data_IF_972702103297
#
_entry.id   IF_972702103297
#
_cell.length_a   1.000
_cell.length_b   1.000
_cell.length_c   1.000
_cell.angle_alpha   90.00
_cell.angle_beta   90.00
_cell.angle_gamma   90.00
#
_symmetry.space_group_name_H-M   'P 1'
#
loop_
_entity.id
_entity.type
_entity.pdbx_description
1 polymer ?
#
# COMPACT_ATOMS: atom_id res chain seq x y z
N UNK A 1 -6.77 -0.66 1.79
CA UNK A 1 -7.50 -0.16 3.72
C UNK A 1 -7.76 1.08 3.10
N UNK A 2 -6.76 2.10 2.31
CA UNK A 2 -7.48 3.22 2.64
C UNK A 2 -8.08 3.48 0.73
N UNK A 3 -9.17 3.73 0.82
CA UNK A 3 -9.71 4.16 -0.47
C UNK A 3 -9.33 5.41 -1.77
N UNK A 4 -8.57 4.66 -2.52
CA UNK A 4 -8.10 6.25 -3.85
C UNK A 4 -8.81 7.09 -4.46
N UNK A 5 -10.18 6.64 -4.14
CA UNK A 5 -11.22 6.47 -5.79
C UNK A 5 -10.97 7.52 -5.65
N UNK A 6 -11.48 8.96 -4.87
CA UNK A 6 -11.94 10.92 -4.71
C UNK A 6 -10.64 11.09 -5.75
N UNK A 7 -9.72 10.62 -5.69
CA UNK A 7 -7.67 11.11 -5.65
C UNK A 7 -7.48 10.56 -7.24
N UNK A 8 -8.05 9.48 -7.89
CA UNK A 8 -8.03 9.16 -9.17
C UNK A 8 -7.85 10.21 -10.14
N UNK A 9 -8.68 10.66 -10.12
CA UNK A 9 -8.90 11.91 -11.51
C UNK A 9 -7.47 13.06 -11.41
N UNK A 10 -6.95 12.81 -10.61
CA UNK A 10 -5.08 13.31 -11.03
C UNK A 10 -4.33 12.85 -11.64
N UNK A 11 -4.64 11.37 -11.85
CA UNK A 11 -3.73 10.82 -12.50
C UNK A 11 -4.23 10.26 -14.40
N UNK A 12 -5.30 10.77 -14.49
CA UNK A 12 -6.13 10.84 -15.60
C UNK A 12 -5.80 11.14 -16.69
N UNK A 13 -5.73 12.82 -16.71
CA UNK A 13 -4.95 13.46 -17.56
C UNK A 13 -2.80 13.66 -17.58
N UNK A 14 -2.61 13.67 -18.60
CA UNK A 14 -1.14 13.49 -18.86
C UNK A 14 -0.60 14.99 -18.60
N UNK A 15 0.44 15.73 -18.39
CA UNK A 15 0.96 14.61 -17.73
C UNK A 15 0.33 14.67 -16.05
N UNK A 16 0.49 12.90 -15.38
CA UNK A 16 0.09 13.12 -14.16
C UNK A 16 0.56 13.77 -12.96
N UNK A 17 -0.85 13.78 -12.45
CA UNK A 17 -0.43 15.25 -11.24
C UNK A 17 -0.08 13.93 -9.71
N UNK A 18 1.13 13.66 -9.73
CA UNK A 18 1.58 12.69 -8.63
C UNK A 18 1.29 13.67 -7.52
N UNK A 19 1.89 14.70 -7.39
CA UNK A 19 1.83 15.52 -6.17
C UNK A 19 0.57 15.77 -5.60
N UNK A 20 -0.22 16.27 -6.45
CA UNK A 20 -1.90 16.00 -5.94
C UNK A 20 -2.58 15.10 -5.80
N UNK A 21 -1.93 13.71 -6.09
CA UNK A 21 -2.28 12.47 -5.68
C UNK A 21 -1.80 12.23 -4.83
N UNK A 22 -0.47 12.75 -4.47
CA UNK A 22 -0.27 12.15 -2.58
C UNK A 22 -0.50 13.08 -1.01
N UNK A 23 -0.84 14.73 -1.99
CA UNK A 23 -1.12 16.04 -1.15
C UNK A 23 -2.58 15.13 -0.69
N UNK A 24 -3.52 14.06 -1.80
CA UNK A 24 -4.51 14.18 -1.28
C UNK A 24 -5.19 12.64 -0.57
N UNK A 25 -4.05 11.78 -0.24
CA UNK A 25 -4.03 10.57 0.52
C UNK A 25 -4.85 10.82 1.77
N UNK A 26 -4.07 12.03 2.79
CA UNK A 26 -5.02 12.32 4.41
C UNK A 26 -6.31 12.14 4.02
N UNK A 27 -7.38 12.67 3.07
CA UNK A 27 -8.69 12.35 2.66
C UNK A 27 -9.20 11.18 2.41
N UNK A 28 -8.40 9.89 2.29
CA UNK A 28 -9.00 8.71 1.61
C UNK A 28 -9.66 8.17 2.88
N UNK A 29 -10.79 8.07 2.74
CA UNK A 29 -11.81 7.21 2.91
C UNK A 29 -11.10 5.50 3.69
N UNK A 30 -11.96 5.38 5.36
CA UNK A 30 -10.90 3.86 5.33
C UNK A 30 -11.99 2.74 4.70
N UNK A 31 -11.43 1.45 4.46
CA UNK A 31 -11.81 0.35 4.16
C UNK A 31 -12.02 -0.27 5.05
N UNK A 32 -13.13 -0.72 5.45
CA UNK A 32 -13.97 -1.33 6.75
C UNK A 32 -13.19 -2.81 6.94
N UNK A 33 -13.80 -3.10 5.93
CA UNK A 33 -12.42 -4.60 5.92
C UNK A 33 -11.37 -4.58 6.16
N UNK A 34 -10.42 -3.95 5.29
CA UNK A 34 -9.36 -4.00 5.56
C UNK A 34 -8.82 -3.49 7.14
N UNK A 35 -9.29 -2.33 7.57
CA UNK A 35 -9.47 -1.97 8.71
C UNK A 35 -9.84 -3.11 9.91
N UNK A 36 -10.76 -3.90 9.51
CA UNK A 36 -11.46 -4.99 10.84
C UNK A 36 -10.27 -6.33 10.58
N UNK A 37 -9.80 -6.22 9.44
CA UNK A 37 -8.81 -7.60 8.94
C UNK A 37 -7.57 -7.05 9.94
N UNK A 38 -6.67 -6.37 9.70
CA UNK A 38 -5.96 -5.35 10.64
C UNK A 38 -5.90 -5.67 12.04
N UNK A 39 -7.24 -5.44 12.62
CA UNK A 39 -7.33 -5.52 14.08
C UNK A 39 -7.45 -6.66 14.58
N UNK A 40 -8.23 -7.48 13.53
CA UNK A 40 -8.67 -8.65 14.26
C UNK A 40 -6.84 -9.42 14.05
N UNK A 41 -6.48 -9.23 13.11
CA UNK A 41 -4.74 -9.89 12.79
C UNK A 41 -4.15 -9.89 14.76
N UNK A 42 -3.91 -8.19 14.85
CA UNK A 42 -3.19 -8.22 15.96
C UNK A 42 -3.08 -9.73 17.50
N UNK A 43 -4.56 -9.98 18.00
CA UNK A 43 -4.25 -11.46 18.31
C UNK A 43 -3.43 -12.64 18.08
N UNK A 44 -2.59 -12.04 17.33
CA UNK A 44 -1.74 -13.28 16.72
C UNK A 44 -0.86 -12.55 16.01
N UNK A 45 -0.37 -11.65 15.06
CA UNK A 45 0.28 -11.36 14.28
C UNK A 45 1.17 -9.75 15.15
N UNK A 46 2.37 -9.34 14.77
CA UNK A 46 2.46 -8.47 14.94
C UNK A 46 2.36 -7.32 13.21
N UNK A 47 1.63 -6.25 13.05
CA UNK A 47 1.08 -5.66 12.06
C UNK A 47 2.36 -4.61 11.61
N UNK A 48 2.92 -4.76 10.26
CA UNK A 48 3.58 -4.12 9.63
C UNK A 48 2.68 -3.55 8.75
N UNK A 49 2.89 -2.23 8.09
CA UNK A 49 2.34 -1.47 6.80
C UNK A 49 3.87 -1.34 5.84
N UNK A 50 3.19 -1.59 4.72
CA UNK A 50 4.10 -1.51 3.37
C UNK A 50 3.10 -0.86 2.37
N UNK A 51 3.59 0.35 2.19
CA UNK A 51 2.96 1.71 1.29
C UNK A 51 3.61 1.72 0.01
N UNK A 52 3.26 1.64 -1.28
CA UNK A 52 3.37 2.61 -2.43
C UNK A 52 3.40 4.30 -2.22
N UNK A 53 3.32 4.62 -0.80
CA UNK A 53 3.01 6.20 -0.43
C UNK A 53 4.69 6.19 -0.66
N UNK A 54 4.79 7.89 -1.06
CA UNK A 54 6.40 8.08 -0.75
C UNK A 54 6.91 8.47 0.58
N UNK A 55 8.06 8.63 0.97
CA UNK A 55 8.61 9.06 2.63
C UNK A 55 8.54 10.27 2.76
N UNK A 56 8.16 11.22 1.75
CA UNK A 56 7.40 12.63 2.09
C UNK A 56 5.85 12.27 3.08
N UNK A 57 5.10 11.12 2.49
CA UNK A 57 3.89 11.08 2.92
C UNK A 57 4.02 9.91 4.20
N UNK A 58 4.87 10.72 5.04
CA UNK A 58 5.02 9.70 6.43
C UNK A 58 4.55 10.19 7.66
N UNK A 59 4.49 11.41 7.88
CA UNK A 59 3.46 12.02 8.65
C UNK A 59 2.13 11.76 8.56
N UNK A 60 1.58 12.47 7.11
CA UNK A 60 0.16 12.15 6.50
C UNK A 60 -0.34 10.88 6.79
N UNK A 61 0.53 9.67 6.69
CA UNK A 61 0.17 8.35 6.94
C UNK A 61 0.12 7.97 8.15
N UNK A 62 0.79 8.19 8.68
CA UNK A 62 1.10 7.92 10.52
C UNK A 62 -0.21 8.59 11.18
N UNK A 63 -0.74 9.50 10.67
CA UNK A 63 -1.72 10.71 11.44
C UNK A 63 -3.20 10.05 10.76
N UNK A 64 -3.32 9.53 9.49
CA UNK A 64 -4.43 8.77 8.48
C UNK A 64 -4.61 7.20 9.88
N UNK A 65 -3.63 6.76 9.92
CA UNK A 65 -3.57 5.49 10.36
C UNK A 65 -4.01 5.35 11.86
N UNK A 66 -3.89 6.56 12.57
CA UNK A 66 -4.23 6.51 14.23
C UNK A 66 -5.45 7.45 14.10
N UNK A 67 -5.65 7.91 13.32
CA UNK A 67 -7.10 8.88 12.96
C UNK A 67 -8.27 7.38 13.28
N UNK A 68 -7.98 6.53 11.85
CA UNK A 68 -8.78 5.89 12.01
C UNK A 68 -8.47 4.01 12.81
N UNK A 69 -8.08 3.99 14.10
CA UNK A 69 -7.84 3.50 15.34
C UNK A 69 -7.28 1.88 14.61
N UNK A 70 -6.32 2.35 13.12
CA UNK A 70 -5.28 1.27 12.64
C UNK A 70 -4.39 0.79 14.38
N UNK A 71 -3.98 -0.59 13.91
CA UNK A 71 -3.21 -1.10 14.89
C UNK A 71 -2.08 -0.23 14.81
N UNK A 72 -1.20 -0.20 16.30
CA UNK A 72 0.59 0.21 16.10
C UNK A 72 1.39 -0.45 15.33
N UNK A 73 2.13 -0.04 14.44
CA UNK A 73 2.59 -1.31 13.40
C UNK A 73 4.15 -0.50 12.80
N UNK A 74 5.03 -0.91 12.18
CA UNK A 74 6.43 -0.81 11.51
C UNK A 74 5.50 0.15 9.95
N UNK A 75 5.80 1.31 9.54
CA UNK A 75 5.29 1.71 8.08
C UNK A 75 6.96 1.62 7.37
N UNK A 76 6.61 0.91 6.51
CA UNK A 76 7.20 0.69 4.98
C UNK A 76 7.58 1.26 3.96
N UNK A 77 8.02 2.89 3.54
CA UNK A 77 7.16 3.39 2.54
C UNK A 77 8.66 3.73 1.21
N UNK A 78 7.99 4.16 0.35
CA UNK A 78 9.14 3.76 -1.11
C UNK A 78 9.66 5.12 -0.60
N UNK A 79 11.10 5.00 -1.16
CA UNK A 79 11.73 6.11 -1.04
C UNK A 79 11.44 7.41 -1.68
N UNK A 80 11.70 8.30 -1.67
CA UNK A 80 11.42 9.98 -2.42
C UNK A 80 12.02 9.84 -3.67
N UNK A 81 13.04 9.25 -4.33
CA UNK A 81 13.62 9.46 -5.36
C UNK A 81 13.51 7.71 -6.15
N UNK A 82 12.80 6.56 -5.48
CA UNK A 82 12.57 5.40 -6.32
C UNK A 82 11.08 5.66 -6.85
N UNK A 83 11.73 5.47 -7.92
CA UNK A 83 10.53 5.39 -9.48
C UNK A 83 10.11 4.23 -9.85
N UNK A 84 11.01 2.84 -9.20
CA UNK A 84 10.59 1.72 -9.51
C UNK A 84 9.02 1.40 -9.39
N UNK A 85 8.68 0.44 -10.21
CA UNK A 85 7.22 -0.36 -9.63
C UNK A 85 7.05 -0.81 -8.58
N UNK A 86 5.41 -0.54 -8.11
CA UNK A 86 5.70 -1.10 -6.75
C UNK A 86 5.85 -2.37 -6.20
N UNK A 87 5.53 -3.01 -7.02
CA UNK A 87 5.66 -4.87 -6.64
C UNK A 87 7.36 -4.89 -6.54
N UNK A 88 8.49 -4.12 -7.34
CA UNK A 88 9.78 -4.55 -6.72
C UNK A 88 10.32 -4.22 -5.48
N UNK A 89 9.44 -3.02 -5.13
CA UNK A 89 10.09 -2.14 -3.29
C UNK A 89 9.49 -2.79 -2.26
N UNK A 90 8.16 -3.59 -2.82
CA UNK A 90 7.64 -4.01 -1.86
C UNK A 90 7.88 -5.71 -1.85
N UNK A 91 8.35 -6.42 -2.83
CA UNK A 91 8.54 -7.67 -2.64
C UNK A 91 9.95 -7.58 -2.01
N UNK A 92 11.16 -6.57 -2.19
CA UNK A 92 12.10 -6.70 -1.80
C UNK A 92 12.01 -6.29 -0.29
N UNK A 93 11.21 -5.68 0.10
CA UNK A 93 10.71 -5.05 1.64
C UNK A 93 10.05 -6.14 2.20
N UNK A 94 9.35 -7.13 1.74
CA UNK A 94 8.78 -8.49 1.87
C UNK A 94 9.60 -9.43 2.35
N UNK A 95 10.62 -9.48 1.22
CA UNK A 95 11.56 -10.96 1.49
C UNK A 95 12.74 -10.17 2.90
N UNK A 96 13.24 -9.04 3.09
CA UNK A 96 13.74 -8.67 4.30
C UNK A 96 13.65 -8.57 5.25
N UNK A 97 12.21 -8.16 5.33
CA UNK A 97 11.14 -8.99 6.69
C UNK A 97 10.84 -10.71 7.06
N UNK A 98 11.14 -11.05 5.92
CA UNK A 98 11.05 -12.79 6.47
C UNK A 98 12.36 -13.23 6.46
N UNK A 99 13.91 -12.20 6.54
CA UNK A 99 15.06 -12.58 6.93
C UNK A 99 14.95 -13.36 8.61
N UNK A 100 14.11 -12.07 9.02
CA UNK A 100 14.71 -12.14 10.94
C UNK A 100 13.04 -12.95 11.29
N UNK A 101 11.77 -12.77 10.29
CA UNK A 101 10.67 -13.38 10.91
C UNK A 101 9.79 -13.88 10.42
N UNK A 102 8.81 -14.74 10.51
CA UNK A 102 8.06 -15.35 9.50
C UNK A 102 6.49 -14.51 9.44
N UNK A 103 6.83 -14.10 8.08
CA UNK A 103 5.33 -13.26 7.25
C UNK A 103 4.44 -14.37 7.02
N UNK A 104 3.41 -14.56 7.90
CA UNK A 104 2.47 -15.04 8.09
C UNK A 104 1.17 -14.94 7.01
N UNK A 105 1.04 -13.54 7.15
CA UNK A 105 0.09 -13.34 5.61
C UNK A 105 0.85 -11.91 4.56
N UNK A 106 0.65 -11.98 3.61
CA UNK A 106 0.91 -10.41 2.54
C UNK A 106 -1.17 -10.03 2.42
N UNK A 107 -1.25 -9.01 2.62
CA UNK A 107 -2.27 -8.20 2.26
C UNK A 107 -2.29 -7.31 1.50
N UNK A 108 -2.66 -7.40 -0.17
CA UNK A 108 -2.24 -6.11 -0.71
C UNK A 108 -3.44 -6.04 -2.12
N UNK A 109 -3.84 -5.27 -2.24
CA UNK A 109 -4.52 -4.91 -4.03
C UNK A 109 -4.51 -4.67 -4.64
N UNK A 110 -2.88 -4.77 -5.18
CA UNK A 110 -2.11 -4.70 -6.43
C UNK A 110 -1.57 -6.17 -6.93
N UNK A 111 -2.69 -6.56 -7.63
CA UNK A 111 -2.66 -8.02 -8.44
C UNK A 111 -0.93 -8.80 -8.61
N UNK A 112 -0.37 -7.74 -9.25
CA UNK A 112 1.07 -7.93 -9.47
C UNK A 112 2.07 -8.19 -8.60
N UNK A 113 1.62 -7.28 -7.16
CA UNK A 113 2.51 -7.38 -6.07
C UNK A 113 2.40 -8.97 -5.31
N UNK A 114 0.73 -8.91 -5.38
CA UNK A 114 -0.01 -10.41 -4.86
C UNK A 114 1.01 -11.72 -6.00
N UNK A 115 0.82 -11.58 -7.31
CA UNK A 115 1.28 -12.66 -8.17
C UNK A 115 2.95 -13.03 -7.51
N UNK A 116 3.76 -11.87 -7.69
CA UNK A 116 5.23 -11.79 -7.35
C UNK A 116 5.55 -12.53 -6.15
N UNK A 117 4.62 -12.18 -4.60
CA UNK A 117 4.80 -12.10 -3.19
C UNK A 117 3.81 -13.99 -3.41
N UNK A 118 3.26 -14.26 -4.28
CA UNK A 118 2.95 -16.02 -4.41
C UNK A 118 4.10 -16.61 -4.73
N UNK A 119 4.62 -16.18 -5.70
CA UNK A 119 5.94 -17.12 -6.72
C UNK A 119 6.68 -16.81 -5.62
N UNK A 120 6.94 -15.47 -4.56
CA UNK A 120 8.35 -15.94 -3.66
C UNK A 120 8.20 -16.60 -2.45
N UNK A 121 6.50 -17.45 -2.70
CA UNK A 121 6.38 -18.59 -1.60
C UNK A 121 5.53 -17.97 -0.31
N UNK A 122 4.73 -16.92 -0.73
CA UNK A 122 4.25 -15.63 0.60
C UNK A 122 2.62 -16.15 0.34
N UNK A 123 2.42 -16.34 1.66
CA UNK A 123 0.67 -16.62 1.64
C UNK A 123 0.17 -15.00 1.07
N UNK A 124 -0.99 -15.17 0.88
CA UNK A 124 -1.66 -13.72 0.23
C UNK A 124 -3.00 -13.74 0.61
N UNK A 125 -3.48 -12.60 0.94
CA UNK A 125 -4.57 -12.28 0.67
C UNK A 125 -4.99 -11.39 -0.24
N UNK A 126 -5.76 -11.20 -1.43
CA UNK A 126 -6.00 -10.23 -2.33
C UNK A 126 -7.20 -9.60 -1.79
N UNK A 127 -6.87 -8.36 -1.81
CA UNK A 127 -7.69 -7.06 -1.40
C UNK A 127 -8.41 -6.49 -1.93
N UNK A 128 -9.55 -7.23 -2.58
CA UNK A 128 -10.57 -6.83 -3.80
C UNK A 128 -11.54 -5.42 -3.32
N UNK A 129 -11.52 -5.20 -2.06
CA UNK A 129 -12.83 -4.52 -1.38
C UNK A 129 -12.67 -3.05 -1.91
N UNK A 130 -11.81 -2.37 -2.68
CA UNK A 130 -12.41 -1.24 -3.04
C UNK A 130 -12.53 -1.16 -4.86
N UNK A 131 -13.19 -0.26 -5.23
CA UNK A 131 -13.09 -0.31 -7.24
C UNK A 131 -11.40 -0.01 -7.33
N UNK A 132 -11.28 -1.13 -8.49
CA UNK A 132 -9.97 -1.23 -9.43
C UNK A 132 -9.87 0.03 -10.13
N UNK A 133 -8.50 0.79 -10.32
CA UNK A 133 -8.86 1.63 -11.50
C UNK A 133 -7.10 0.87 -12.36
N UNK A 134 -7.80 1.48 -13.44
CA UNK A 134 -7.09 0.92 -14.60
C UNK A 134 -5.76 2.37 -14.39
N UNK A 135 -6.08 2.93 -14.38
CA UNK A 135 -5.14 4.55 -14.42
C UNK A 135 -4.06 4.60 -13.08
N UNK A 136 -4.35 4.06 -12.44
CA UNK A 136 -3.60 4.07 -11.05
C UNK A 136 -2.57 2.60 -11.42
N UNK A 137 -3.54 1.45 -11.49
CA UNK A 137 -2.47 0.13 -11.63
C UNK A 137 -1.58 0.15 -12.98
N UNK A 138 -1.60 0.98 -14.06
CA UNK A 138 -0.74 1.29 -14.82
C UNK A 138 0.10 2.13 -14.58
N UNK A 139 -0.06 2.98 -13.75
CA UNK A 139 0.65 4.42 -13.16
C UNK A 139 1.54 3.61 -12.69
N UNK A 140 1.30 2.85 -10.98
CA UNK A 140 1.76 1.97 -10.19
C UNK A 140 3.15 1.18 -11.36
N UNK A 141 2.76 0.56 -12.23
CA UNK A 141 3.87 -0.55 -13.34
C UNK A 141 4.16 -0.33 -14.29
N UNK A 142 4.04 1.08 -14.64
CA UNK A 142 4.68 1.57 -16.09
C UNK A 142 5.58 2.49 -15.89
N UNK A 143 4.49 3.77 -15.08
CA UNK A 143 5.29 4.50 -14.51
C UNK A 143 7.13 4.99 -13.53
N UNK A 144 6.20 3.87 -12.74
CA UNK A 144 6.94 3.93 -11.51
C UNK A 144 7.17 5.29 -10.48
N UNK A 145 6.18 6.17 -11.22
CA UNK A 145 6.38 7.62 -10.47
C UNK A 145 5.05 7.72 -9.19
N UNK A 146 4.77 7.12 -8.74
CA UNK A 146 4.01 7.39 -7.39
C UNK A 146 5.31 7.55 -6.79
#
# INVERSE_FOLDING_TARGET
>A
MADTAHRQHFLEDRPRDWDGFFAAAPQDPPITEGVALAVASTAECEIVYLTGRPERCRRDTLDWLAAHGLPEGRVFMRGNADRRPARFTKLEILRRLAQGREVRVLVDDDELVCDDAERAGFAVVRARWAARSAALQEAQEREGRT
#
